data_IF_842447229017
#
_entry.id   IF_842447229017
#
_cell.length_a   1.000
_cell.length_b   1.000
_cell.length_c   1.000
_cell.angle_alpha   90.00
_cell.angle_beta   90.00
_cell.angle_gamma   90.00
#
_symmetry.space_group_name_H-M   'P 1'
#
loop_
_entity.id
_entity.type
_entity.pdbx_description
1 polymer ?
#
# COMPACT_ATOMS: atom_id res chain seq x y z
N UNK A 1 29.27 5.23 17.54
CA UNK A 1 28.52 5.55 18.74
C UNK A 1 26.71 5.46 18.36
N UNK A 2 26.30 4.72 19.05
CA UNK A 2 24.56 4.34 18.95
C UNK A 2 23.78 6.17 19.52
N UNK A 3 23.48 6.72 18.72
CA UNK A 3 22.83 7.94 18.54
C UNK A 3 21.99 7.81 19.69
N UNK A 4 22.16 9.24 20.56
CA UNK A 4 21.10 9.21 21.98
C UNK A 4 19.60 9.20 21.06
N UNK A 5 18.71 8.07 22.23
CA UNK A 5 17.32 8.09 21.79
C UNK A 5 16.34 9.45 21.44
N UNK A 6 16.63 9.98 22.04
CA UNK A 6 16.15 11.40 21.82
C UNK A 6 15.80 12.15 20.20
N UNK A 7 17.29 12.05 19.56
CA UNK A 7 17.43 12.54 18.45
C UNK A 7 16.69 11.78 17.22
N UNK A 8 16.57 10.33 17.26
CA UNK A 8 16.05 10.08 15.88
C UNK A 8 14.44 10.41 16.24
N UNK A 9 13.93 10.61 17.63
CA UNK A 9 12.80 10.71 18.00
C UNK A 9 12.00 12.44 17.24
N UNK A 10 13.12 13.15 17.47
CA UNK A 10 12.77 15.02 17.32
C UNK A 10 12.55 14.51 15.83
N UNK A 11 13.52 13.46 14.91
CA UNK A 11 13.58 13.87 13.42
C UNK A 11 12.07 12.73 13.05
N UNK A 12 11.98 12.19 13.41
CA UNK A 12 10.74 11.21 13.28
C UNK A 12 9.46 12.08 13.32
N UNK A 13 9.65 12.83 14.33
CA UNK A 13 8.07 13.86 14.87
C UNK A 13 8.15 14.68 13.48
N UNK A 14 9.55 15.70 13.17
CA UNK A 14 9.44 16.63 12.23
C UNK A 14 8.78 16.19 11.08
N UNK A 15 9.04 14.68 10.85
CA UNK A 15 9.18 14.33 9.37
C UNK A 15 7.49 14.13 9.39
N UNK A 16 6.61 13.37 10.57
CA UNK A 16 5.81 13.19 10.74
C UNK A 16 4.71 14.66 10.53
N UNK A 17 4.95 15.87 11.38
CA UNK A 17 4.46 17.05 11.14
C UNK A 17 4.55 17.77 9.57
N UNK A 18 5.93 17.13 8.89
CA UNK A 18 5.71 17.67 7.28
C UNK A 18 4.89 16.70 6.80
N UNK A 19 4.79 15.34 6.74
CA UNK A 19 3.62 14.18 6.08
C UNK A 19 2.29 14.97 6.28
N UNK A 20 1.69 15.88 7.59
CA UNK A 20 0.17 15.65 7.72
C UNK A 20 0.36 17.33 6.99
N UNK A 21 1.25 18.03 7.11
CA UNK A 21 1.19 19.84 6.26
C UNK A 21 1.09 19.26 4.74
N UNK A 22 1.47 18.03 3.97
CA UNK A 22 1.74 17.93 3.17
C UNK A 22 0.02 17.82 2.61
N UNK A 23 0.03 16.72 3.02
CA UNK A 23 -1.43 16.27 2.98
C UNK A 23 -2.94 16.80 3.26
N UNK A 24 -2.58 18.01 4.01
CA UNK A 24 -3.35 18.80 4.61
C UNK A 24 -3.64 19.91 2.82
N UNK A 25 -2.28 20.42 2.42
CA UNK A 25 -2.30 21.35 1.32
C UNK A 25 -2.59 20.38 0.32
N UNK A 26 -2.65 19.43 -0.09
CA UNK A 26 -3.04 18.49 -1.08
C UNK A 26 -4.76 19.25 -1.36
N UNK A 27 -5.41 18.95 0.10
CA UNK A 27 -6.60 18.93 0.08
C UNK A 27 -7.46 20.04 -0.11
N UNK A 28 -6.67 20.78 1.08
CA UNK A 28 -7.37 21.94 1.44
C UNK A 28 -7.02 23.01 -0.06
N UNK A 29 -6.26 23.18 -0.75
CA UNK A 29 -5.91 23.81 -1.69
C UNK A 29 -6.96 23.75 -2.52
N UNK A 30 -7.96 22.80 -2.76
CA UNK A 30 -8.79 22.76 -3.86
C UNK A 30 -8.43 22.59 -5.33
N UNK A 31 -7.03 22.30 -5.25
CA UNK A 31 -6.04 22.14 -6.33
C UNK A 31 -6.02 20.65 -6.75
N UNK A 32 -7.42 20.19 -8.22
CA UNK A 32 -6.78 18.46 -8.59
C UNK A 32 -6.15 18.25 -8.88
N UNK A 33 -5.17 19.42 -9.71
CA UNK A 33 -4.07 18.70 -10.17
C UNK A 33 -2.74 18.57 -9.11
N UNK A 34 -2.91 19.05 -8.28
CA UNK A 34 -2.49 18.73 -7.01
C UNK A 34 -2.53 17.19 -6.51
N UNK A 35 -3.51 16.97 -6.33
CA UNK A 35 -4.63 15.82 -6.13
C UNK A 35 -4.12 14.84 -6.96
N UNK A 36 -4.26 14.86 -8.04
CA UNK A 36 -3.81 14.34 -9.44
C UNK A 36 -2.38 13.72 -9.47
N UNK A 37 -1.91 14.93 -9.30
CA UNK A 37 -0.37 14.43 -9.13
C UNK A 37 0.31 13.53 -8.22
N UNK A 38 -0.70 13.64 -6.79
CA UNK A 38 -0.22 12.87 -5.85
C UNK A 38 -0.88 11.70 -5.95
N UNK A 39 -2.11 11.16 -6.32
CA UNK A 39 -2.48 9.38 -7.28
C UNK A 39 -1.58 9.06 -7.80
N UNK A 40 -0.92 9.92 -8.83
CA UNK A 40 0.08 9.81 -9.87
C UNK A 40 1.44 8.81 -8.81
N UNK A 41 1.67 9.61 -8.00
CA UNK A 41 3.08 9.37 -7.56
C UNK A 41 2.62 8.23 -6.59
N UNK A 42 1.34 8.00 -5.68
CA UNK A 42 0.79 6.85 -4.99
C UNK A 42 0.77 5.76 -6.04
N UNK A 43 0.32 6.15 -6.98
CA UNK A 43 0.37 4.82 -8.50
C UNK A 43 1.40 4.64 -8.77
N UNK A 44 2.88 5.04 -9.02
CA UNK A 44 4.20 4.89 -9.16
C UNK A 44 4.51 3.81 -8.03
N UNK A 45 4.72 4.48 -6.94
CA UNK A 45 5.39 4.30 -5.17
C UNK A 45 3.53 2.75 -4.91
N UNK A 46 3.26 2.32 -5.45
CA UNK A 46 1.71 1.74 -4.70
C UNK A 46 2.11 1.08 -3.04
N UNK A 47 3.24 0.23 -3.72
CA UNK A 47 4.37 -0.87 -2.63
C UNK A 47 4.59 0.12 -1.12
N UNK A 48 4.72 1.03 -1.54
CA UNK A 48 4.97 1.91 -0.21
C UNK A 48 3.98 2.69 0.51
N UNK A 49 4.54 2.91 1.68
CA UNK A 49 3.41 3.28 2.82
C UNK A 49 3.04 4.47 2.60
N UNK A 50 1.64 4.98 2.77
CA UNK A 50 1.14 6.09 2.16
C UNK A 50 2.17 7.04 3.02
N UNK A 51 2.60 7.10 4.61
CA UNK A 51 3.66 8.05 4.32
C UNK A 51 5.05 8.42 3.82
N UNK A 52 5.57 7.26 3.12
CA UNK A 52 6.92 7.51 2.14
C UNK A 52 6.02 7.76 0.91
N UNK A 53 5.06 7.49 0.76
CA UNK A 53 4.18 8.47 -0.87
C UNK A 53 4.67 9.48 -0.38
N UNK A 54 3.67 10.05 0.63
CA UNK A 54 3.63 11.40 1.11
C UNK A 54 5.39 11.93 0.80
N UNK A 55 6.11 11.49 1.55
CA UNK A 55 7.75 11.82 1.85
C UNK A 55 8.11 11.84 -0.07
N UNK A 56 7.54 10.82 -0.59
CA UNK A 56 8.48 10.75 -2.25
C UNK A 56 7.81 11.93 -2.59
N UNK A 57 6.45 12.30 -2.69
CA UNK A 57 5.75 13.55 -3.29
C UNK A 57 6.75 14.69 -2.59
N UNK A 58 5.88 14.90 -2.05
CA UNK A 58 6.33 16.08 -1.16
C UNK A 58 8.28 16.97 -1.50
N UNK A 59 9.03 15.65 -1.55
CA UNK A 59 10.09 16.16 -2.28
C UNK A 59 10.76 16.19 -3.56
N UNK A 60 9.80 15.11 -3.78
CA UNK A 60 10.14 14.59 -5.50
C UNK A 60 8.85 14.51 -6.22
N UNK A 61 8.33 15.38 -6.66
CA UNK A 61 6.66 14.80 -7.18
C UNK A 61 6.92 14.11 -8.28
N UNK A 62 7.89 14.11 -9.15
CA UNK A 62 8.02 13.63 -11.06
C UNK A 62 9.52 12.25 -11.07
N UNK A 63 9.42 11.81 -9.35
CA UNK A 63 10.12 10.56 -9.24
C UNK A 63 9.39 9.46 -9.59
N UNK A 64 10.15 8.53 -10.53
CA UNK A 64 10.08 7.56 -11.48
C UNK A 64 9.99 6.14 -10.33
N UNK A 65 11.32 6.31 -10.09
CA UNK A 65 11.61 5.15 -9.41
C UNK A 65 12.94 5.19 -8.32
N UNK A 66 12.60 4.76 -7.13
CA UNK A 66 13.82 5.21 -6.17
C UNK A 66 14.49 4.12 -5.83
N UNK A 67 15.42 3.50 -5.35
CA UNK A 67 16.62 2.89 -4.82
C UNK A 67 17.38 3.91 -3.60
N UNK A 68 17.65 2.88 -2.46
CA UNK A 68 19.24 3.37 -1.27
C UNK A 68 20.21 3.08 -2.59
N UNK A 69 21.05 4.04 -2.73
CA UNK A 69 22.69 4.57 -2.92
C UNK A 69 22.90 2.90 -3.57
N UNK A 70 23.54 2.18 -2.49
CA UNK A 70 23.84 0.54 -2.52
C UNK A 70 23.29 -0.20 -3.70
N UNK A 71 21.88 0.08 -3.52
CA UNK A 71 21.28 -0.66 -4.44
C UNK A 71 21.26 -0.39 -5.75
N UNK A 72 21.80 0.90 -6.28
CA UNK A 72 21.65 1.60 -7.66
C UNK A 72 22.92 1.07 -8.19
N UNK A 73 23.62 0.81 -7.28
CA UNK A 73 25.63 0.26 -7.38
C UNK A 73 25.48 -1.32 -7.98
N UNK A 74 24.51 -1.77 -6.89
CA UNK A 74 24.81 -3.39 -6.69
C UNK A 74 23.89 -4.03 -7.72
N UNK A 75 22.82 -3.56 -7.43
CA UNK A 75 21.77 -4.33 -8.36
C UNK A 75 21.10 -3.99 -9.88
N UNK A 76 21.52 -2.44 -9.92
CA UNK A 76 21.08 -1.96 -11.17
C UNK A 76 23.00 -1.18 -11.94
N UNK A 77 23.73 -1.20 -11.30
CA UNK A 77 24.89 -1.08 -11.84
C UNK A 77 25.26 0.59 -12.39
N UNK A 78 24.59 1.33 -11.73
CA UNK A 78 23.96 2.44 -11.42
C UNK A 78 25.00 3.19 -10.62
N UNK A 79 25.10 4.59 -10.33
CA UNK A 79 25.62 5.50 -9.74
C UNK A 79 24.88 6.64 -8.98
N UNK A 80 24.42 6.99 -8.27
CA UNK A 80 24.28 8.41 -7.84
C UNK A 80 25.05 9.39 -8.22
N UNK A 81 24.55 10.39 -8.69
CA UNK A 81 25.52 11.62 -9.70
C UNK A 81 25.69 12.43 -8.54
N UNK A 82 26.87 13.06 -8.84
CA UNK A 82 27.80 13.89 -7.45
C UNK A 82 26.99 15.31 -7.15
N UNK A 83 26.80 15.41 -5.99
CA UNK A 83 25.50 16.85 -5.57
C UNK A 83 24.37 16.74 -5.30
N UNK A 84 23.74 15.48 -5.63
CA UNK A 84 22.19 14.96 -5.81
C UNK A 84 21.76 14.98 -4.56
N UNK A 85 20.34 15.48 -3.98
CA UNK A 85 20.04 15.02 -2.36
C UNK A 85 19.44 13.88 -2.52
N UNK A 86 19.49 13.30 -1.74
CA UNK A 86 19.03 11.87 -1.48
C UNK A 86 17.26 12.29 -0.72
N UNK A 87 16.15 11.95 -1.14
CA UNK A 87 14.94 11.96 -1.05
C UNK A 87 14.89 11.27 0.37
N UNK A 88 14.14 11.53 1.53
CA UNK A 88 14.04 10.98 3.02
C UNK A 88 12.78 10.19 3.05
N UNK A 89 12.99 9.11 3.15
CA UNK A 89 11.94 7.87 3.69
C UNK A 89 12.29 7.26 4.98
N UNK A 90 10.82 6.53 5.39
CA UNK A 90 10.96 5.78 6.79
C UNK A 90 11.12 4.42 6.52
N UNK A 91 12.04 4.03 6.99
CA UNK A 91 12.49 2.80 6.40
C UNK A 91 12.75 1.63 8.05
N UNK A 92 12.67 0.48 7.81
CA UNK A 92 12.54 -0.64 8.86
C UNK A 92 13.95 -1.03 9.06
N UNK A 93 14.63 -0.47 10.12
CA UNK A 93 16.44 -0.62 10.75
C UNK A 93 16.03 -1.72 12.00
N UNK A 94 15.60 -2.88 12.03
CA UNK A 94 15.02 -3.63 13.35
C UNK A 94 16.61 -3.86 13.74
N UNK A 95 16.65 -4.11 14.79
CA UNK A 95 18.07 -4.59 15.70
C UNK A 95 17.73 -6.18 16.52
N UNK A 96 18.81 -6.45 16.22
CA UNK A 96 19.09 -8.06 17.55
C UNK A 96 19.78 -7.18 19.00
N UNK A 97 18.31 -8.14 19.50
CA UNK A 97 19.17 -7.63 21.05
C UNK A 97 18.88 -9.13 21.94
N UNK A 98 20.01 -9.38 22.35
CA UNK A 98 19.87 -10.83 23.02
C UNK A 98 19.04 -10.03 24.91
N UNK A 99 17.88 -11.27 25.23
CA UNK A 99 17.20 -11.05 26.32
C UNK A 99 17.29 -12.16 26.93
N UNK A 100 17.43 -12.08 28.47
CA UNK A 100 17.23 -13.22 29.20
C UNK A 100 15.64 -13.50 29.50
N UNK A 101 15.25 -14.81 29.22
CA UNK A 101 14.06 -15.15 29.16
C UNK A 101 14.21 -16.61 30.20
N UNK A 102 12.59 -16.29 30.51
CA UNK A 102 12.33 -17.75 31.63
C UNK A 102 12.29 -19.08 30.45
N UNK A 103 12.97 -20.19 30.95
CA UNK A 103 13.64 -21.54 29.83
C UNK A 103 12.12 -22.40 30.37
N UNK A 104 10.67 -22.12 29.45
CA UNK A 104 9.72 -22.99 29.66
C UNK A 104 10.19 -24.66 29.28
N UNK A 105 9.49 -25.72 30.16
CA UNK A 105 9.21 -26.37 29.38
C UNK A 105 8.56 -26.87 28.03
N UNK A 106 9.11 -27.51 26.63
CA UNK A 106 8.49 -27.60 25.68
C UNK A 106 6.51 -28.21 25.28
N UNK A 107 6.82 -29.20 26.54
CA UNK A 107 5.22 -29.80 26.38
C UNK A 107 4.31 -29.18 27.84
N UNK A 108 4.50 -28.69 28.45
CA UNK A 108 3.88 -28.07 29.74
C UNK A 108 3.92 -26.00 29.85
N UNK A 109 4.62 -25.97 29.01
CA UNK A 109 4.43 -24.07 29.30
C UNK A 109 4.97 -23.73 30.42
N UNK A 110 5.29 -24.49 31.48
CA UNK A 110 5.42 -23.99 32.71
C UNK A 110 7.00 -23.81 32.86
N UNK A 111 7.52 -22.64 34.15
CA UNK A 111 8.88 -22.43 33.61
C UNK A 111 9.86 -23.45 34.33
N UNK A 112 10.91 -23.81 34.05
CA UNK A 112 11.74 -25.17 34.46
C UNK A 112 12.75 -24.48 35.84
N UNK A 113 12.49 -25.59 36.39
CA UNK A 113 13.04 -25.05 37.80
C UNK A 113 14.54 -25.81 38.02
N UNK A 114 15.40 -25.46 38.15
CA UNK A 114 16.79 -25.99 38.56
C UNK A 114 16.54 -26.68 40.07
N UNK A 115 17.85 -27.63 41.07
CA UNK A 115 17.93 -28.35 42.21
C UNK A 115 17.40 -27.23 43.13
N UNK A 116 17.88 -26.19 43.30
CA UNK A 116 17.26 -25.28 44.29
C UNK A 116 16.17 -24.66 44.09
N UNK A 117 15.22 -25.09 43.28
CA UNK A 117 13.76 -24.48 42.66
C UNK A 117 14.10 -23.22 42.56
N UNK A 118 14.86 -23.03 41.49
CA UNK A 118 14.84 -21.48 40.78
C UNK A 118 14.58 -21.20 39.48
N UNK A 119 14.04 -20.54 38.95
CA UNK A 119 13.65 -20.43 37.75
C UNK A 119 14.99 -20.75 36.54
N UNK A 120 14.94 -21.57 36.09
CA UNK A 120 16.21 -21.12 34.63
C UNK A 120 15.76 -20.37 34.08
N UNK A 121 16.88 -19.44 33.68
CA UNK A 121 16.95 -18.37 32.57
C UNK A 121 17.28 -18.83 31.46
N UNK A 122 17.19 -18.50 30.07
CA UNK A 122 18.13 -18.77 28.95
C UNK A 122 18.44 -17.51 27.92
N UNK A 123 19.08 -17.26 27.12
CA UNK A 123 19.28 -16.13 26.22
C UNK A 123 19.01 -16.48 24.95
N UNK A 124 17.60 -15.83 24.70
CA UNK A 124 16.93 -15.51 23.51
C UNK A 124 17.56 -13.91 23.04
N UNK A 125 17.96 -14.71 21.45
CA UNK A 125 18.31 -13.40 20.28
C UNK A 125 16.39 -12.92 20.38
N UNK A 126 16.31 -11.69 20.46
CA UNK A 126 15.18 -11.29 19.96
C UNK A 126 15.32 -10.09 19.01
N UNK A 127 14.54 -10.02 18.10
CA UNK A 127 14.70 -8.65 16.95
C UNK A 127 13.64 -7.86 17.07
N UNK A 128 14.11 -6.47 17.98
CA UNK A 128 13.38 -5.17 18.15
C UNK A 128 13.54 -4.26 16.80
N UNK A 129 12.33 -4.31 16.29
CA UNK A 129 11.55 -3.13 15.18
C UNK A 129 12.30 -1.89 15.50
N UNK A 130 12.50 -1.26 14.73
CA UNK A 130 13.14 -0.05 14.77
C UNK A 130 13.00 0.87 13.07
N UNK A 131 12.02 1.84 13.52
CA UNK A 131 12.14 2.43 12.31
C UNK A 131 12.98 4.09 11.98
N UNK A 132 13.85 4.24 10.95
CA UNK A 132 15.06 5.57 10.48
C UNK A 132 14.29 5.86 9.24
N UNK A 133 14.73 7.18 9.43
CA UNK A 133 14.84 8.27 8.13
C UNK A 133 16.22 7.63 7.50
N UNK A 134 15.90 7.30 6.27
CA UNK A 134 16.62 6.54 5.27
C UNK A 134 16.67 7.26 3.84
N UNK A 135 18.01 7.23 3.44
CA UNK A 135 18.02 8.12 2.07
C UNK A 135 18.12 7.12 0.55
N UNK A 136 16.92 7.86 0.10
CA UNK A 136 17.00 7.16 -1.47
C UNK A 136 17.30 8.00 -2.63
N UNK A 137 17.40 7.86 -3.49
CA UNK A 137 17.58 8.58 -4.51
C UNK A 137 16.56 8.04 -6.06
N UNK A 138 16.14 8.90 -6.61
CA UNK A 138 15.19 8.40 -7.92
C UNK A 138 15.92 8.23 -8.94
N UNK A 139 15.85 7.75 -10.22
CA UNK A 139 16.61 7.41 -11.16
C UNK A 139 16.89 8.14 -12.08
N UNK A 140 16.45 9.30 -12.53
CA UNK A 140 16.94 10.79 -12.54
C UNK A 140 17.92 11.41 -11.91
N UNK A 141 18.50 10.51 -11.02
CA UNK A 141 19.70 11.09 -9.85
C UNK A 141 20.92 10.50 -10.33
N UNK A 142 20.71 9.37 -11.41
CA UNK A 142 21.63 8.39 -11.19
C UNK A 142 21.65 8.24 -12.93
N UNK A 143 23.68 8.30 -13.12
CA UNK A 143 23.96 7.33 -14.03
C UNK A 143 24.76 5.97 -14.19
N UNK A 144 24.88 5.73 -15.33
CA UNK A 144 25.09 4.23 -15.50
C UNK A 144 24.06 3.39 -16.71
N UNK A 145 23.83 2.25 -16.47
CA UNK A 145 23.01 1.07 -17.47
C UNK A 145 21.73 1.34 -17.54
N UNK A 146 21.24 1.67 -18.61
CA UNK A 146 19.54 2.35 -18.72
C UNK A 146 19.08 0.74 -17.87
N UNK A 147 17.43 1.29 -17.44
CA UNK A 147 17.03 0.31 -16.85
C UNK A 147 16.15 -0.54 -18.23
N UNK A 148 16.04 -1.68 -17.57
CA UNK A 148 14.98 -2.49 -18.36
C UNK A 148 13.77 -1.92 -18.60
N UNK A 149 13.48 -1.69 -20.10
CA UNK A 149 11.89 -1.14 -20.34
C UNK A 149 10.72 -1.30 -19.43
N UNK A 150 10.53 -2.71 -19.31
CA UNK A 150 9.62 -3.17 -17.83
C UNK A 150 10.10 -2.59 -16.77
N UNK A 151 11.20 -2.12 -16.33
CA UNK A 151 11.28 -1.58 -14.92
C UNK A 151 11.09 -0.11 -15.01
N UNK A 152 11.51 0.39 -16.00
CA UNK A 152 10.46 1.94 -16.29
C UNK A 152 8.95 2.09 -16.80
N UNK A 153 8.48 1.06 -17.61
CA UNK A 153 7.05 0.69 -17.71
C UNK A 153 6.92 -0.67 -17.80
N UNK A 154 6.10 -0.90 -16.65
CA UNK A 154 5.92 -2.50 -16.22
C UNK A 154 4.84 -3.27 -17.27
N UNK A 155 3.76 -1.88 -17.61
CA UNK A 155 2.95 -2.81 -18.72
C UNK A 155 2.37 -1.66 -19.81
N UNK A 156 2.87 -0.10 -20.04
CA UNK A 156 2.38 1.12 -20.45
C UNK A 156 2.69 0.41 -22.22
N UNK A 157 3.35 -0.36 -22.72
CA UNK A 157 3.59 -1.61 -23.92
C UNK A 157 2.27 -2.50 -23.90
N UNK A 158 1.40 -2.80 -23.17
CA UNK A 158 0.33 -4.17 -23.55
C UNK A 158 -0.92 -3.45 -23.82
N UNK A 159 -1.30 -2.56 -23.55
CA UNK A 159 -2.80 -2.22 -24.08
C UNK A 159 -2.47 -1.02 -25.77
N UNK A 160 -1.35 -1.28 -26.59
CA UNK A 160 -1.42 -0.70 -27.49
C UNK A 160 -1.84 -1.73 -28.54
N UNK A 161 -2.78 -3.19 -28.35
CA UNK A 161 -3.22 -3.42 -29.22
C UNK A 161 -4.43 -4.61 -28.89
N UNK A 162 -4.75 -4.98 -30.11
CA UNK A 162 -6.53 -5.82 -29.53
C UNK A 162 -7.10 -6.99 -29.08
N UNK A 163 -5.42 -7.47 -28.89
CA UNK A 163 -5.35 -8.57 -28.43
C UNK A 163 -4.42 -8.75 -26.96
N UNK A 164 -3.66 -7.06 -26.76
CA UNK A 164 -3.14 -7.24 -25.27
C UNK A 164 -4.68 -6.54 -24.73
N UNK A 165 -5.39 -5.95 -25.36
CA UNK A 165 -6.42 -5.67 -24.74
C UNK A 165 -7.04 -6.18 -24.19
N UNK A 166 -7.54 -7.25 -25.13
CA UNK A 166 -8.82 -8.52 -24.58
C UNK A 166 -7.76 -9.55 -23.28
N UNK A 167 -6.73 -9.49 -23.06
CA UNK A 167 -6.07 -10.52 -22.32
C UNK A 167 -6.05 -9.33 -21.13
N UNK A 168 -5.55 -8.34 -20.99
CA UNK A 168 -5.90 -7.63 -19.76
C UNK A 168 -7.52 -6.94 -19.18
N UNK A 169 -8.50 -7.09 -20.05
CA UNK A 169 -9.67 -7.25 -20.06
C UNK A 169 -9.94 -8.18 -18.97
N UNK A 170 -9.34 -9.91 -19.58
CA UNK A 170 -9.48 -11.44 -19.16
C UNK A 170 -8.79 -10.52 -17.13
N UNK A 171 -7.83 -10.63 -17.43
CA UNK A 171 -7.30 -10.52 -16.23
C UNK A 171 -8.07 -9.72 -15.12
N UNK A 172 -8.81 -8.12 -15.57
CA UNK A 172 -9.70 -7.81 -14.70
C UNK A 172 -10.68 -7.78 -14.59
N UNK A 173 -11.41 -9.19 -15.09
CA UNK A 173 -12.57 -10.02 -14.65
C UNK A 173 -11.89 -10.78 -13.49
N UNK A 174 -10.73 -12.26 -13.91
CA UNK A 174 -10.64 -13.00 -12.92
C UNK A 174 -10.08 -11.91 -11.60
N UNK A 175 -9.32 -10.72 -11.92
CA UNK A 175 -9.02 -9.60 -10.32
C UNK A 175 -10.55 -9.15 -9.77
N UNK A 176 -12.01 -9.14 -10.38
CA UNK A 176 -13.01 -8.88 -10.12
C UNK A 176 -13.52 -9.94 -8.52
N UNK A 177 -14.02 -9.16 -7.92
CA UNK A 177 -14.68 -10.04 -6.42
C UNK A 177 -15.81 -10.81 -6.73
N UNK A 178 -16.92 -10.44 -8.14
CA UNK A 178 -17.97 -11.09 -8.46
C UNK A 178 -17.89 -11.01 -10.58
N UNK A 179 -19.14 -11.33 -10.63
CA UNK A 179 -18.97 -11.76 -11.94
C UNK A 179 -19.30 -10.11 -12.79
N UNK A 180 -18.14 -9.86 -14.26
CA UNK A 180 -18.00 -8.82 -14.94
C UNK A 180 -19.18 -9.03 -15.73
N UNK A 181 -20.16 -9.00 -16.41
CA UNK A 181 -21.26 -8.23 -17.75
C UNK A 181 -20.81 -7.27 -18.70
N UNK A 182 -20.90 -7.31 -19.74
CA UNK A 182 -21.54 -6.66 -20.32
C UNK A 182 -23.03 -6.01 -20.82
N UNK A 183 -23.12 -5.27 -21.16
CA UNK A 183 -24.77 -5.05 -21.79
C UNK A 183 -25.23 -3.21 -22.15
N UNK A 184 -25.89 -3.33 -23.01
CA UNK A 184 -26.79 -2.24 -23.24
C UNK A 184 -27.07 -1.50 -22.35
N UNK A 185 -26.54 -0.38 -21.92
CA UNK A 185 -27.05 0.83 -20.81
C UNK A 185 -27.21 2.46 -21.54
N UNK A 186 -27.93 3.20 -20.75
CA UNK A 186 -27.94 4.54 -21.55
C UNK A 186 -26.77 4.93 -21.39
N UNK A 187 -26.35 5.84 -22.17
CA UNK A 187 -25.29 6.69 -22.86
C UNK A 187 -24.42 7.49 -21.45
N UNK A 188 -25.69 7.78 -20.59
CA UNK A 188 -25.19 8.88 -19.13
C UNK A 188 -24.60 7.34 -18.36
N UNK A 189 -24.44 6.52 -18.66
CA UNK A 189 -23.95 5.53 -17.19
C UNK A 189 -22.96 4.20 -18.13
N UNK A 190 -21.75 4.74 -17.18
CA UNK A 190 -20.56 3.35 -17.89
C UNK A 190 -20.38 2.24 -17.49
N UNK A 191 -21.36 1.97 -16.04
CA UNK A 191 -21.42 1.02 -15.47
C UNK A 191 -21.88 0.94 -13.70
N UNK A 192 -22.02 -0.31 -13.07
CA UNK A 192 -22.51 -0.21 -12.01
C UNK A 192 -22.22 -1.63 -11.36
N UNK A 193 -21.98 -1.10 -10.09
CA UNK A 193 -21.63 -2.42 -8.99
C UNK A 193 -22.90 -2.83 -8.41
N UNK A 194 -23.97 -3.65 -8.33
CA UNK A 194 -24.72 -3.96 -7.52
C UNK A 194 -24.81 -5.28 -6.54
N UNK A 195 -24.99 -4.95 -5.28
CA UNK A 195 -25.13 -5.58 -4.22
C UNK A 195 -26.01 -6.51 -4.21
N UNK A 196 -27.25 -6.68 -4.59
CA UNK A 196 -28.50 -7.39 -4.86
C UNK A 196 -27.95 -8.65 -5.52
N UNK A 197 -27.10 -7.78 -6.68
CA UNK A 197 -26.91 -9.00 -7.33
C UNK A 197 -25.78 -9.64 -7.86
N UNK A 198 -24.82 -9.25 -6.75
CA UNK A 198 -23.65 -9.14 -6.67
C UNK A 198 -22.94 -9.72 -7.83
N UNK A 199 -23.06 -8.50 -9.03
CA UNK A 199 -22.28 -8.58 -10.49
C UNK A 199 -22.14 -6.75 -10.39
N UNK A 200 -21.00 -6.88 -11.72
CA UNK A 200 -20.84 -5.83 -12.23
C UNK A 200 -21.46 -5.87 -13.57
N UNK A 201 -22.19 -4.32 -14.27
CA UNK A 201 -22.45 -4.65 -15.62
C UNK A 201 -22.09 -3.20 -16.11
N UNK A 202 -21.09 -3.55 -17.07
CA UNK A 202 -20.67 -2.10 -17.95
C UNK A 202 -21.17 -2.51 -19.33
N UNK A 203 -21.11 -0.64 -19.52
CA UNK A 203 -22.00 -0.84 -20.62
C UNK A 203 -21.37 -0.67 -22.48
N UNK A 204 -21.97 -1.31 -23.15
CA UNK A 204 -21.37 -2.02 -24.21
C UNK A 204 -20.94 -0.42 -25.57
N UNK A 205 -20.06 -0.74 -26.22
CA UNK A 205 -20.01 0.39 -27.14
C UNK A 205 -19.05 1.45 -26.47
N UNK A 206 -17.92 0.87 -25.36
CA UNK A 206 -17.99 2.12 -25.40
C UNK A 206 -16.25 2.02 -25.81
N UNK A 207 -14.90 3.02 -25.35
CA UNK A 207 -13.82 2.70 -26.08
C UNK A 207 -13.19 1.70 -24.93
N UNK A 208 -11.74 1.27 -25.25
CA UNK A 208 -10.78 0.48 -24.34
C UNK A 208 -11.12 0.91 -23.02
N UNK A 209 -10.70 2.38 -23.15
CA UNK A 209 -10.08 2.98 -22.30
C UNK A 209 -11.29 3.22 -21.15
N UNK A 210 -12.28 3.59 -21.58
CA UNK A 210 -13.54 3.65 -21.22
C UNK A 210 -13.87 2.45 -20.08
N UNK A 211 -13.86 1.33 -21.15
CA UNK A 211 -14.30 0.11 -20.36
C UNK A 211 -13.35 -0.33 -18.98
N UNK A 212 -12.17 0.16 -19.25
CA UNK A 212 -11.08 -0.72 -18.15
C UNK A 212 -11.10 0.48 -17.22
N UNK A 213 -11.18 1.57 -17.47
CA UNK A 213 -11.56 2.66 -16.29
C UNK A 213 -13.13 2.63 -15.50
N UNK A 214 -14.36 2.18 -16.11
CA UNK A 214 -15.37 1.63 -15.19
C UNK A 214 -15.02 0.52 -14.91
N UNK A 215 -14.54 -0.22 -15.32
CA UNK A 215 -14.19 -1.86 -15.02
C UNK A 215 -13.43 -1.90 -13.30
N UNK A 216 -12.29 -0.88 -13.48
CA UNK A 216 -11.65 -0.87 -12.16
C UNK A 216 -12.46 -0.04 -10.98
N UNK A 217 -13.27 1.24 -11.84
CA UNK A 217 -14.25 1.74 -10.87
C UNK A 217 -15.23 0.64 -10.39
N UNK A 218 -15.97 0.04 -10.89
CA UNK A 218 -17.25 -1.09 -10.36
C UNK A 218 -16.80 -2.00 -9.24
N UNK A 219 -15.32 -2.84 -9.39
CA UNK A 219 -14.33 -3.46 -8.86
C UNK A 219 -13.96 -2.32 -7.43
N UNK A 220 -13.60 -1.47 -7.42
CA UNK A 220 -13.55 -0.53 -6.35
C UNK A 220 -14.48 -0.74 -5.51
N UNK A 221 -15.85 -0.19 -5.82
CA UNK A 221 -17.03 -0.31 -5.38
C UNK A 221 -17.54 -2.03 -4.46
N UNK A 222 -17.30 -2.61 -5.52
CA UNK A 222 -17.58 -3.90 -5.11
C UNK A 222 -16.61 -4.76 -3.73
N UNK A 223 -15.53 -4.10 -4.60
CA UNK A 223 -14.60 -4.40 -3.08
C UNK A 223 -14.31 -3.57 -1.65
N UNK A 224 -15.38 -2.42 -1.78
CA UNK A 224 -14.66 -1.53 -0.79
C UNK A 224 -16.35 -1.14 -0.05
N UNK A 225 -17.19 -1.21 -0.83
CA UNK A 225 -18.74 -0.40 -0.77
C UNK A 225 -19.91 -1.72 -0.89
N UNK A 226 -19.26 -3.17 -0.48
CA UNK A 226 -20.24 -4.07 -1.19
C UNK A 226 -21.21 -4.05 0.61
N UNK A 227 -21.97 -3.16 0.80
CA UNK A 227 -22.71 -3.95 1.66
C UNK A 227 -23.77 -4.83 1.89
N UNK A 228 -23.92 -5.42 1.13
CA UNK A 228 -25.00 -6.43 1.00
C UNK A 228 -24.65 -7.57 1.80
N UNK A 229 -23.50 -7.78 2.19
CA UNK A 229 -22.85 -9.22 2.58
C UNK A 229 -23.15 -8.78 4.22
N UNK A 230 -23.62 -9.84 5.13
CA UNK A 230 -23.28 -10.08 6.47
C UNK A 230 -22.46 -9.39 7.45
N UNK A 231 -21.40 -9.07 6.80
CA UNK A 231 -20.05 -8.19 7.53
C UNK A 231 -20.54 -6.52 7.47
N UNK A 232 -21.38 -6.10 6.95
CA UNK A 232 -22.08 -4.54 6.78
C UNK A 232 -22.74 -4.02 8.30
N UNK A 233 -23.21 -5.18 8.80
CA UNK A 233 -23.24 -4.64 10.17
C UNK A 233 -22.87 -3.95 10.94
N UNK A 234 -21.23 -4.42 10.92
CA UNK A 234 -20.09 -3.90 11.86
C UNK A 234 -19.06 -2.85 11.45
N UNK A 235 -19.46 -2.20 10.02
CA UNK A 235 -19.06 -1.03 9.55
C UNK A 235 -20.16 0.29 9.12
N UNK A 236 -19.66 1.30 10.03
CA UNK A 236 -20.67 2.55 9.76
C UNK A 236 -20.44 2.98 8.05
N UNK A 237 -21.51 2.50 7.52
CA UNK A 237 -20.95 3.19 6.11
C UNK A 237 -20.93 4.68 5.78
N UNK A 238 -20.05 4.78 4.82
CA UNK A 238 -19.00 6.23 4.26
C UNK A 238 -20.76 6.97 3.65
N UNK A 239 -20.47 7.81 3.73
CA UNK A 239 -21.04 8.71 2.63
C UNK A 239 -20.99 8.30 1.32
N UNK A 240 -22.14 8.59 0.72
CA UNK A 240 -21.66 8.17 -1.07
C UNK A 240 -20.41 9.02 -1.89
N UNK A 241 -19.83 10.40 -1.78
CA UNK A 241 -19.23 11.18 -1.75
C UNK A 241 -18.03 10.90 -1.55
N UNK A 242 -18.03 10.26 -0.29
CA UNK A 242 -16.40 9.51 0.23
C UNK A 242 -16.32 7.93 -0.98
N UNK A 243 -17.44 7.43 -0.78
CA UNK A 243 -17.43 5.99 -1.50
C UNK A 243 -17.04 6.30 -2.93
N UNK A 244 -17.88 7.43 -3.95
CA UNK A 244 -17.59 8.14 -5.19
C UNK A 244 -15.33 8.62 -5.22
N UNK A 245 -15.36 9.59 -4.26
CA UNK A 245 -13.81 9.72 -4.14
C UNK A 245 -13.17 8.48 -4.14
N UNK A 246 -13.23 7.77 -3.26
CA UNK A 246 -12.52 6.50 -3.17
C UNK A 246 -12.34 5.36 -4.31
N UNK A 247 -13.45 5.28 -5.09
CA UNK A 247 -13.90 4.56 -6.40
C UNK A 247 -13.06 4.77 -7.37
N UNK A 248 -13.12 6.81 -7.94
CA UNK A 248 -12.47 7.66 -8.73
C UNK A 248 -11.17 7.18 -8.79
N UNK A 249 -10.59 7.45 -7.42
CA UNK A 249 -8.88 7.48 -6.88
C UNK A 249 -8.60 6.05 -7.48
N UNK A 250 -8.95 4.91 -6.52
CA UNK A 250 -8.77 3.92 -7.20
C UNK A 250 -8.53 3.45 -8.58
N UNK A 251 -9.82 4.21 -9.19
CA UNK A 251 -9.80 3.45 -10.67
C UNK A 251 -8.20 4.61 -11.06
N UNK A 252 -8.12 5.51 -11.21
CA UNK A 252 -7.24 6.51 -11.88
C UNK A 252 -6.09 5.90 -11.35
N UNK A 253 -5.50 5.73 -10.18
CA UNK A 253 -4.61 4.90 -9.61
C UNK A 253 -4.07 3.87 -10.50
N UNK A 254 -5.01 3.04 -10.74
CA UNK A 254 -4.66 1.94 -11.12
C UNK A 254 -4.57 1.90 -12.98
N UNK A 255 -5.14 2.69 -13.19
CA UNK A 255 -5.24 3.28 -15.04
C UNK A 255 -3.92 4.02 -15.36
N UNK A 256 -3.80 4.98 -14.36
CA UNK A 256 -2.12 5.30 -14.47
C UNK A 256 -0.63 4.23 -14.43
N UNK A 257 -1.22 3.39 -13.40
CA UNK A 257 0.32 2.30 -13.34
C UNK A 257 0.24 1.57 -14.61
N UNK A 258 -0.63 1.00 -15.17
CA UNK A 258 -1.05 0.38 -16.24
C UNK A 258 -0.87 1.82 -17.90
N UNK A 259 -0.28 3.01 -17.24
CA UNK A 259 -0.56 3.79 -18.18
C UNK A 259 -1.10 4.48 -19.57
N UNK A 260 -2.49 3.35 -18.91
CA UNK A 260 -3.67 4.24 -19.72
C UNK A 260 -4.44 5.51 -19.07
N UNK A 261 -4.20 6.47 -20.06
CA UNK A 261 -4.57 7.88 -19.67
C UNK A 261 -6.22 7.93 -19.65
N UNK A 262 -6.92 8.17 -18.36
CA UNK A 262 -8.37 8.27 -18.23
C UNK A 262 -8.80 9.49 -18.41
N UNK A 263 -8.72 10.52 -18.91
CA UNK A 263 -9.03 11.89 -19.46
C UNK A 263 -9.06 12.89 -18.58
N UNK A 264 -9.78 14.34 -18.68
CA UNK A 264 -10.26 14.92 -17.60
C UNK A 264 -11.38 14.15 -16.69
N UNK A 265 -11.35 13.14 -16.23
CA UNK A 265 -12.30 12.66 -15.85
C UNK A 265 -12.46 12.95 -14.34
N UNK A 266 -13.55 13.76 -14.06
CA UNK A 266 -14.62 14.16 -12.96
C UNK A 266 -14.22 14.01 -11.29
N UNK A 267 -13.34 14.53 -11.17
CA UNK A 267 -12.79 14.66 -9.26
C UNK A 267 -13.94 15.44 -8.88
N UNK A 268 -14.75 15.70 -9.86
CA UNK A 268 -15.65 16.76 -9.00
C UNK A 268 -16.15 16.85 -7.44
N UNK A 269 -16.45 15.47 -7.27
CA UNK A 269 -16.83 15.31 -5.54
C UNK A 269 -15.20 15.35 -4.74
N UNK A 270 -14.39 15.59 -5.07
CA UNK A 270 -13.22 15.90 -4.47
C UNK A 270 -12.80 17.25 -3.93
N UNK A 271 -13.16 18.29 -5.04
CA UNK A 271 -13.48 19.14 -4.23
C UNK A 271 -14.82 19.84 -2.81
N UNK A 272 -15.69 19.10 -3.21
CA UNK A 272 -16.54 19.16 -1.95
C UNK A 272 -16.34 18.16 -1.11
N UNK A 273 -15.49 16.96 -1.27
CA UNK A 273 -15.32 15.90 0.12
C UNK A 273 -14.46 16.81 0.79
N UNK A 274 -13.70 17.16 0.21
CA UNK A 274 -12.67 18.20 0.84
C UNK A 274 -12.90 19.66 2.02
N UNK A 275 -13.99 19.61 1.99
CA UNK A 275 -14.52 20.80 2.72
C UNK A 275 -15.32 20.47 3.63
N UNK A 276 -15.50 19.21 3.38
CA UNK A 276 -16.17 18.76 4.95
C UNK A 276 -15.98 17.92 5.88
N UNK A 277 -14.43 16.87 4.85
CA UNK A 277 -13.83 16.10 6.01
C UNK A 277 -12.72 16.74 6.90
N UNK A 278 -12.77 15.66 7.90
CA UNK A 278 -11.51 16.57 8.95
C UNK A 278 -9.96 15.55 8.39
N UNK A 279 -8.83 15.75 8.69
CA UNK A 279 -7.20 15.57 8.17
C UNK A 279 -7.50 13.46 8.64
N UNK A 280 -7.68 13.48 9.88
CA UNK A 280 -7.74 11.94 9.63
C UNK A 280 -8.26 11.06 8.90
N UNK A 281 -10.20 11.56 8.46
CA UNK A 281 -10.71 10.82 7.75
C UNK A 281 -9.61 10.80 5.85
N UNK A 282 -9.42 12.11 5.82
CA UNK A 282 -8.37 11.83 4.84
C UNK A 282 -7.70 10.96 4.37
N UNK A 283 -6.73 10.58 5.74
CA UNK A 283 -5.57 9.84 5.69
C UNK A 283 -6.20 8.51 5.52
N UNK A 284 -7.31 8.76 6.38
CA UNK A 284 -7.77 7.48 6.43
C UNK A 284 -8.15 6.33 4.85
N UNK A 285 -8.98 7.08 4.03
CA UNK A 285 -9.61 7.09 3.00
C UNK A 285 -8.40 7.11 1.72
N UNK A 286 -7.24 7.81 1.89
CA UNK A 286 -6.15 7.85 1.19
C UNK A 286 -5.46 6.35 1.13
N UNK A 287 -5.30 5.66 2.69
CA UNK A 287 -4.61 4.39 3.04
C UNK A 287 -5.62 3.08 2.35
N UNK A 288 -7.26 3.78 2.58
CA UNK A 288 -7.90 2.58 1.57
C UNK A 288 -7.82 3.08 0.31
N UNK A 289 -7.36 3.73 -0.40
CA UNK A 289 -7.21 4.05 -1.73
C UNK A 289 -5.87 3.72 -2.05
N UNK A 290 -5.12 3.91 -1.16
CA UNK A 290 -3.53 3.09 -1.52
C UNK A 290 -3.56 1.62 -1.37
N UNK A 291 -4.23 0.97 -0.58
CA UNK A 291 -3.70 -0.43 -0.61
C UNK A 291 -4.93 -1.10 -1.44
N UNK A 292 -5.81 -0.60 -1.80
CA UNK A 292 -7.35 -1.29 -2.52
C UNK A 292 -6.48 -1.08 -4.29
N UNK A 293 -5.61 -0.27 -4.56
CA UNK A 293 -5.21 0.38 -5.80
C UNK A 293 -3.99 -1.01 -5.90
N UNK A 294 -2.98 -1.11 -4.80
CA UNK A 294 -2.22 -2.15 -4.75
C UNK A 294 -2.95 -3.55 -5.06
N UNK A 295 -3.74 -3.75 -4.45
CA UNK A 295 -3.83 -5.13 -4.07
C UNK A 295 -4.79 -5.19 -5.65
N UNK A 296 -5.24 -4.45 -6.83
CA UNK A 296 -6.20 -4.73 -7.50
C UNK A 296 -4.78 -4.85 -8.82
N UNK A 297 -3.72 -3.78 -8.70
CA UNK A 297 -2.41 -4.35 -9.87
C UNK A 297 -1.76 -5.12 -9.28
N UNK A 298 -1.79 -5.42 -8.33
CA UNK A 298 -0.93 -6.90 -8.03
C UNK A 298 -2.13 -8.77 -8.59
N UNK A 299 -3.16 -8.48 -7.99
CA UNK A 299 -4.11 -9.26 -8.78
C UNK A 299 -4.27 -9.27 -10.21
N UNK A 300 -4.33 -7.90 -10.93
CA UNK A 300 -4.26 -8.10 -12.53
C UNK A 300 -2.92 -8.16 -12.66
N UNK A 301 -1.99 -7.74 -12.54
CA UNK A 301 -0.23 -8.49 -12.77
C UNK A 301 -0.49 -10.02 -12.95
N UNK A 302 -0.82 -10.30 -12.16
CA UNK A 302 -0.80 -11.97 -11.81
C UNK A 302 -1.68 -12.81 -12.73
N UNK A 303 -2.99 -12.03 -12.77
CA UNK A 303 -3.59 -12.64 -13.81
C UNK A 303 -3.74 -12.62 -15.31
N UNK A 304 -2.84 -11.34 -15.67
CA UNK A 304 -2.82 -11.39 -16.87
C UNK A 304 -1.43 -11.58 -17.42
N UNK A 305 -0.38 -12.51 -16.84
CA UNK A 305 0.60 -13.00 -17.11
C UNK A 305 0.02 -14.24 -17.08
N UNK A 306 -1.36 -15.36 -16.41
CA UNK A 306 -1.43 -16.10 -16.53
C UNK A 306 -2.28 -16.45 -17.89
N UNK A 307 -3.13 -14.97 -18.40
CA UNK A 307 -3.33 -15.32 -19.16
C UNK A 307 -2.85 -15.34 -20.47
N UNK A 308 -1.59 -14.26 -20.74
CA UNK A 308 -1.00 -14.11 -21.66
C UNK A 308 0.21 -15.51 -21.92
N UNK A 309 0.33 -16.36 -20.43
CA UNK A 309 0.63 -18.15 -20.91
C UNK A 309 -0.23 -18.64 -21.55
N UNK A 310 -1.81 -18.43 -21.30
CA UNK A 310 -2.45 -19.55 -21.68
C UNK A 310 -2.70 -19.04 -23.17
N UNK A 311 -2.96 -18.01 -23.55
CA UNK A 311 -2.95 -17.35 -25.23
C UNK A 311 -1.85 -17.15 -25.66
N UNK A 312 -0.62 -17.72 -25.30
CA UNK A 312 0.53 -17.72 -26.01
C UNK A 312 1.30 -16.51 -26.46
N UNK A 313 0.53 -15.54 -25.79
CA UNK A 313 1.29 -13.99 -25.85
C UNK A 313 2.75 -14.23 -25.28
N UNK A 314 3.59 -13.81 -25.53
CA UNK A 314 5.04 -13.44 -25.51
C UNK A 314 5.12 -12.13 -24.35
N UNK A 315 5.32 -12.15 -23.43
CA UNK A 315 5.75 -10.62 -22.36
C UNK A 315 7.21 -10.81 -22.55
N UNK A 316 7.80 -9.76 -22.44
CA UNK A 316 8.86 -9.10 -22.38
C UNK A 316 9.64 -9.95 -21.43
N UNK A 317 10.36 -10.78 -21.82
CA UNK A 317 11.46 -12.35 -20.86
C UNK A 317 11.64 -11.52 -19.46
N UNK A 318 11.53 -11.75 -18.77
CA UNK A 318 11.93 -10.88 -17.37
C UNK A 318 13.77 -11.31 -17.50
N UNK A 319 14.81 -10.31 -17.56
CA UNK A 319 15.65 -10.09 -17.13
C UNK A 319 16.03 -10.45 -15.61
N UNK A 320 16.55 -11.09 -14.76
CA UNK A 320 16.97 -11.22 -13.45
C UNK A 320 16.33 -9.93 -12.63
N UNK A 321 15.78 -8.98 -12.88
CA UNK A 321 15.89 -7.95 -12.10
C UNK A 321 14.60 -8.28 -11.07
N UNK A 322 14.65 -8.55 -10.57
CA UNK A 322 12.98 -8.83 -9.04
C UNK A 322 13.22 -7.25 -8.87
N UNK A 323 12.08 -6.73 -9.58
CA UNK A 323 11.57 -5.46 -9.23
C UNK A 323 11.44 -5.90 -7.10
N UNK A 324 12.24 -5.81 -6.95
CA UNK A 324 12.14 -5.53 -4.77
C UNK A 324 11.37 -4.41 -4.83
N UNK A 325 10.37 -4.03 -5.72
CA UNK A 325 9.62 -3.25 -4.68
C UNK A 325 9.60 -3.93 -3.09
N UNK A 326 10.45 -2.83 -2.41
CA UNK A 326 10.44 -4.04 -1.29
C UNK A 326 9.06 -3.78 -0.58
N UNK A 327 8.84 -4.89 -0.79
CA UNK A 327 6.90 -5.99 0.02
C UNK A 327 7.90 -5.36 1.41
N UNK A 328 7.68 -4.68 2.32
CA UNK A 328 7.31 -4.80 3.58
C UNK A 328 7.80 -6.43 3.96
N UNK A 329 8.92 -7.23 4.40
CA UNK A 329 8.92 -7.98 4.74
C UNK A 329 7.98 -8.17 5.60
N UNK A 330 7.40 -9.85 5.89
CA UNK A 330 6.78 -9.89 7.14
C UNK A 330 7.42 -9.15 8.39
N UNK A 331 8.54 -9.07 8.67
CA UNK A 331 8.99 -8.28 9.89
C UNK A 331 9.09 -6.71 9.67
N UNK A 332 8.95 -6.28 8.50
CA UNK A 332 8.64 -5.14 8.78
C UNK A 332 6.94 -4.55 8.65
N UNK A 333 6.19 -5.01 7.99
CA UNK A 333 4.41 -5.11 8.38
C UNK A 333 4.49 -5.45 10.30
N UNK A 334 5.33 -6.40 10.82
CA UNK A 334 5.09 -6.38 12.49
C UNK A 334 5.74 -5.47 13.22
N UNK A 335 7.08 -5.09 13.03
CA UNK A 335 8.09 -3.49 13.41
C UNK A 335 6.55 -2.66 13.14
N UNK A 336 6.14 -2.20 12.20
CA UNK A 336 4.90 -1.01 11.94
C UNK A 336 4.36 -1.12 13.05
N UNK A 337 3.35 -2.56 12.96
CA UNK A 337 2.35 -2.44 13.86
C UNK A 337 2.67 -2.66 15.46
N UNK A 338 3.65 -2.82 15.82
CA UNK A 338 4.41 -2.70 16.82
C UNK A 338 4.42 -0.83 17.39
N UNK A 339 5.46 -0.50 16.54
CA UNK A 339 5.97 1.01 16.88
C UNK A 339 4.40 1.71 16.72
N UNK A 340 3.68 1.54 15.81
CA UNK A 340 2.54 2.06 15.83
C UNK A 340 1.75 2.21 17.34
N UNK A 341 1.76 0.85 17.48
CA UNK A 341 0.97 0.84 19.04
C UNK A 341 1.48 1.62 19.99
N UNK A 342 3.40 1.48 20.22
CA UNK A 342 4.08 2.35 21.10
C UNK A 342 4.05 3.91 20.83
N UNK A 343 3.80 4.44 19.72
CA UNK A 343 4.16 5.54 19.57
C UNK A 343 1.66 6.11 20.11
N UNK A 344 1.04 5.22 19.98
CA UNK A 344 -0.02 6.18 19.84
C UNK A 344 -0.14 6.09 21.28
N UNK A 345 0.54 5.20 21.84
CA UNK A 345 0.42 5.16 23.81
C UNK A 345 1.15 6.19 24.33
N UNK A 346 2.25 6.32 23.19
CA UNK A 346 3.50 7.22 24.55
C UNK A 346 3.75 8.73 23.81
N UNK A 347 3.37 9.23 22.78
CA UNK A 347 3.23 10.17 22.28
C UNK A 347 1.92 10.79 22.28
N UNK A 348 1.27 10.12 21.55
CA UNK A 348 -0.67 10.89 21.51
C UNK A 348 -1.58 10.89 22.48
N UNK A 349 -1.39 10.20 23.56
CA UNK A 349 -1.62 10.05 25.22
C UNK A 349 -2.91 8.67 24.92
N UNK A 350 -3.21 8.56 23.80
CA UNK A 350 -4.43 7.92 23.70
C UNK A 350 -4.87 6.66 24.62
N UNK A 351 -5.93 6.54 25.26
CA UNK A 351 -6.29 6.26 26.15
C UNK A 351 -6.72 4.58 25.22
N UNK A 352 -5.61 3.70 26.72
CA UNK A 352 -6.07 1.60 26.41
C UNK A 352 -7.32 1.08 25.37
N UNK A 353 -8.51 2.06 25.56
CA UNK A 353 -9.40 1.68 25.23
C UNK A 353 -9.79 1.78 23.31
N UNK A 354 -9.02 2.86 23.15
CA UNK A 354 -9.28 3.08 21.67
C UNK A 354 -7.89 2.84 20.98
N UNK A 355 -6.55 2.70 21.62
CA UNK A 355 -5.62 2.35 21.46
C UNK A 355 -5.60 0.63 20.75
N UNK A 356 -5.87 -0.05 21.75
CA UNK A 356 -6.18 -1.85 21.35
C UNK A 356 -6.69 -1.69 19.61
N UNK A 357 -8.53 -1.24 19.48
CA UNK A 357 -8.56 -1.34 18.90
C UNK A 357 -7.78 -0.96 17.50
N UNK A 358 -7.55 0.14 17.57
CA UNK A 358 -6.58 0.57 16.72
C UNK A 358 -5.60 -0.34 15.95
N UNK A 359 -4.29 -0.90 16.88
CA UNK A 359 -3.61 -1.74 17.05
C UNK A 359 -4.15 -3.60 16.62
N UNK A 360 -4.94 -3.41 17.31
CA UNK A 360 -5.75 -4.91 16.34
C UNK A 360 -6.31 -4.46 15.35
N UNK A 361 -6.65 -3.26 14.49
CA UNK A 361 -7.67 -3.04 12.88
C UNK A 361 -6.25 -2.82 12.35
N UNK A 362 -4.71 -2.93 12.62
CA UNK A 362 -3.98 -2.93 12.03
C UNK A 362 -3.27 -4.30 11.57
N UNK A 363 -3.01 -5.03 12.94
CA UNK A 363 -2.56 -6.29 13.03
C UNK A 363 -3.75 -7.17 11.74
N UNK A 364 -5.03 -7.13 11.98
CA UNK A 364 -5.74 -7.68 11.20
C UNK A 364 -6.02 -7.44 9.69
N UNK A 365 -5.74 -6.49 9.55
CA UNK A 365 -5.28 -5.86 8.02
C UNK A 365 -4.15 -6.39 7.73
N UNK A 366 -2.81 -6.62 8.53
CA UNK A 366 -1.12 -7.80 7.92
C UNK A 366 -1.59 -8.51 7.90
N UNK A 367 -2.52 -9.36 8.98
CA UNK A 367 -3.21 -10.72 8.78
C UNK A 367 -3.86 -11.21 7.72
N UNK A 368 -4.34 -9.99 6.93
CA UNK A 368 -5.90 -10.43 5.97
C UNK A 368 -4.91 -10.86 4.56
N UNK A 369 -3.86 -10.99 4.63
CA UNK A 369 -3.13 -11.75 3.44
C UNK A 369 -3.07 -13.57 4.34
N UNK A 370 -3.28 -14.53 3.62
CA UNK A 370 -3.58 -15.82 4.02
C UNK A 370 -2.52 -16.74 4.71
N UNK A 371 -1.80 -15.76 6.11
CA UNK A 371 -0.40 -17.00 6.59
C UNK A 371 -0.81 -16.76 7.99
N UNK A 372 -1.37 -17.70 8.15
CA UNK A 372 -1.77 -18.55 9.89
C UNK A 372 -0.86 -18.58 10.97
N UNK A 373 0.46 -18.98 10.36
CA UNK A 373 1.70 -18.60 10.87
C UNK A 373 2.23 -17.00 11.42
N UNK A 374 1.77 -15.95 10.71
CA UNK A 374 1.78 -14.79 10.90
C UNK A 374 0.80 -13.96 11.83
N UNK A 375 -0.16 -14.44 11.91
CA UNK A 375 -1.48 -14.37 12.69
C UNK A 375 -1.03 -14.97 14.04
N UNK A 376 -0.64 -16.51 14.34
CA UNK A 376 0.13 -16.73 15.33
C UNK A 376 1.22 -16.10 16.00
N UNK A 377 2.20 -15.46 15.09
CA UNK A 377 3.11 -14.60 15.96
C UNK A 377 2.70 -13.21 16.33
N UNK A 378 1.73 -12.73 15.42
CA UNK A 378 0.70 -11.22 16.27
C UNK A 378 0.38 -11.63 17.77
N UNK A 379 -0.74 -12.97 17.48
CA UNK A 379 -1.38 -13.02 18.70
C UNK A 379 -0.40 -13.45 19.95
N UNK A 380 0.76 -14.01 19.87
CA UNK A 380 1.61 -13.98 20.92
C UNK A 380 2.24 -12.97 21.00
N UNK A 381 2.65 -11.71 20.22
CA UNK A 381 3.11 -10.66 19.95
C UNK A 381 2.06 -9.67 21.37
N UNK A 382 0.77 -9.56 20.66
CA UNK A 382 -0.35 -8.64 21.61
C UNK A 382 -0.26 -9.47 23.00
N UNK A 383 -0.05 -10.56 23.14
CA UNK A 383 0.13 -11.28 24.72
C UNK A 383 0.97 -10.96 25.28
N UNK A 384 2.30 -10.42 24.89
CA UNK A 384 3.59 -10.03 25.54
C UNK A 384 3.61 -8.14 25.87
N UNK A 385 2.91 -7.63 25.24
CA UNK A 385 2.34 -6.49 24.88
C UNK A 385 1.43 -6.11 26.48
N UNK A 386 0.56 -7.27 27.09
CA UNK A 386 -0.47 -6.90 27.57
C UNK A 386 0.20 -7.57 28.79
N UNK A 387 1.42 -8.07 29.04
CA UNK A 387 2.29 -7.93 30.67
C UNK A 387 3.19 -6.99 30.56
#
# INVERSE_FOLDING_TARGET
MPEKPGKNREQLKEITDRIEAGIRDIFESGDMEKYRNYLRTMSRFHNYSLNNQALIHLQRPDATLVAGYNRWRDKFSRHVLRGEKGITIIAPTPYKKKIEQEKLDPDTKLPILDADGKIVTEEKEIEIPMFRPVKVFDYAQTDGKPLPERVASPVANLTGSVENYAAFMEALRRSSPVPVEVKPLSADMDGYFSPKSQSITLREGMSEVQTVSAAVHEIAHAKLHNYGLQQAAERKAKSRNTEEVEAESISFMVCAYFGIETGANSFGYVATWSKNAELPEFRASLDTIGKTANGIITDVEKHFAEVCKERGIELPKDTEYELVTIPPSRADALAFAADYAAFLRRDLNVPDSAERPAAAAVADRLLAGEDAELRKELEDFVKLADE
#
